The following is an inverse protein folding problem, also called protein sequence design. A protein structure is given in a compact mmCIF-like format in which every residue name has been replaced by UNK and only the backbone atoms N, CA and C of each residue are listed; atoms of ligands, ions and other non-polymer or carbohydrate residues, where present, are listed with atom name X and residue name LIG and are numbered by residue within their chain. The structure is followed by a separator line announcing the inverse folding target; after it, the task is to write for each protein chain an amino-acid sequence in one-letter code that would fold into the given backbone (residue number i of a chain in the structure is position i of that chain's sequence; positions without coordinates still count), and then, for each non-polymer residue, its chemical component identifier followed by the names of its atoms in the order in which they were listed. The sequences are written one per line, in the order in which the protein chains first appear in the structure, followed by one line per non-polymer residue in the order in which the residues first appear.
data_IF_369294293801
#
_entry.id   IF_369294293801
#
_cell.length_a   1.000
_cell.length_b   1.000
_cell.length_c   1.000
_cell.angle_alpha   90.00
_cell.angle_beta   90.00
_cell.angle_gamma   90.00
#
_symmetry.space_group_name_H-M   'P 1'
#
loop_
_entity.id
_entity.type
_entity.pdbx_description
1 polymer ?
#
# COMPACT_ATOMS: atom_id res chain seq x y z
N UNK A 1 -16.44 -26.40 1.94
CA UNK A 1 -16.67 -25.21 2.39
C UNK A 1 -17.97 -25.56 3.51
N UNK A 2 -17.30 -25.78 4.71
CA UNK A 2 -18.53 -25.40 5.66
C UNK A 2 -18.43 -23.92 6.24
N UNK A 3 -20.19 -23.11 6.24
CA UNK A 3 -20.13 -21.80 6.69
C UNK A 3 -20.68 -21.85 7.39
N UNK A 4 -21.03 -21.33 8.90
CA UNK A 4 -21.95 -20.95 9.16
C UNK A 4 -22.63 -19.76 9.16
N UNK A 5 -23.82 -19.23 9.23
CA UNK A 5 -24.35 -18.41 8.91
C UNK A 5 -25.72 -17.89 10.41
N UNK A 6 -25.20 -16.17 10.98
CA UNK A 6 -25.94 -16.01 12.25
C UNK A 6 -26.63 -14.62 11.88
N UNK A 7 -27.91 -14.16 12.44
CA UNK A 7 -28.25 -13.34 12.13
C UNK A 7 -28.80 -11.72 13.32
N UNK A 8 -28.42 -10.99 13.33
CA UNK A 8 -28.69 -10.08 14.91
C UNK A 8 -29.71 -9.02 14.38
N UNK A 9 -30.27 -8.35 15.39
CA UNK A 9 -30.88 -7.04 15.10
C UNK A 9 -30.82 -6.00 16.16
N UNK A 10 -30.37 -5.68 16.08
CA UNK A 10 -30.10 -3.98 17.16
C UNK A 10 -31.18 -2.54 16.31
N UNK A 11 -30.97 -1.45 17.38
CA UNK A 11 -32.07 0.11 16.98
C UNK A 11 -30.68 0.88 17.59
N UNK A 12 -30.43 1.62 16.50
CA UNK A 12 -29.64 2.68 16.97
C UNK A 12 -30.63 3.81 15.66
N UNK A 13 -30.25 4.74 16.76
CA UNK A 13 -31.06 6.35 16.73
C UNK A 13 -31.98 6.30 16.21
N UNK A 14 -32.79 5.16 16.34
CA UNK A 14 -34.45 4.87 16.19
C UNK A 14 -34.52 4.09 15.04
N UNK A 15 -33.66 4.03 14.29
CA UNK A 15 -33.63 3.27 13.10
C UNK A 15 -33.39 1.72 13.78
N UNK A 16 -34.20 0.42 13.27
CA UNK A 16 -33.54 -1.26 12.93
C UNK A 16 -32.88 -1.43 11.87
N UNK A 17 -32.14 -2.11 12.08
CA UNK A 17 -30.89 -2.84 11.75
C UNK A 17 -30.69 -4.11 11.98
N UNK A 18 -30.44 -4.61 10.67
CA UNK A 18 -29.92 -6.40 10.63
C UNK A 18 -28.70 -6.43 10.20
N UNK A 19 -27.82 -7.34 11.25
CA UNK A 19 -26.85 -7.78 10.75
C UNK A 19 -26.64 -9.40 10.55
N UNK A 20 -25.95 -9.51 9.47
CA UNK A 20 -26.12 -10.92 9.03
C UNK A 20 -24.47 -10.74 8.88
N UNK A 21 -23.81 -11.90 9.72
CA UNK A 21 -22.70 -12.99 10.06
C UNK A 21 -22.54 -14.04 9.14
N UNK A 22 -21.24 -14.16 8.44
CA UNK A 22 -20.78 -15.44 7.66
C UNK A 22 -19.59 -15.77 8.32
N UNK A 23 -19.53 -17.07 8.51
CA UNK A 23 -17.56 -17.71 8.82
C UNK A 23 -17.47 -18.40 8.22
N UNK A 24 -16.78 -18.71 7.08
CA UNK A 24 -16.66 -19.56 6.26
C UNK A 24 -15.56 -20.20 6.42
N UNK A 25 -15.17 -21.36 6.83
CA UNK A 25 -14.21 -22.31 7.11
C UNK A 25 -13.27 -22.72 5.96
N UNK A 26 -11.96 -22.11 5.91
CA UNK A 26 -10.68 -22.22 4.87
C UNK A 26 -10.18 -23.44 5.20
N UNK A 27 -9.79 -23.94 5.76
CA UNK A 27 -8.78 -25.20 6.55
C UNK A 27 -8.20 -24.61 7.39
N UNK A 28 -6.87 -23.91 6.69
CA UNK A 28 -5.77 -23.21 8.05
C UNK A 28 -6.22 -21.92 8.11
N UNK A 29 -7.24 -21.40 7.06
CA UNK A 29 -7.70 -19.80 7.52
C UNK A 29 -9.71 -19.83 8.11
N UNK A 30 -10.16 -18.81 8.88
CA UNK A 30 -11.40 -18.63 8.76
C UNK A 30 -11.76 -16.71 8.37
N UNK A 31 -13.40 -17.01 7.50
CA UNK A 31 -12.83 -15.52 6.85
C UNK A 31 -14.18 -15.47 7.68
N UNK A 32 -14.43 -14.34 8.07
CA UNK A 32 -15.44 -13.59 8.94
C UNK A 32 -15.91 -12.73 7.91
N UNK A 33 -17.38 -12.54 7.84
CA UNK A 33 -17.74 -11.70 7.02
C UNK A 33 -19.02 -11.09 7.57
N UNK A 34 -18.87 -9.79 7.75
CA UNK A 34 -20.81 -8.83 8.23
C UNK A 34 -21.02 -8.05 7.16
N UNK A 35 -22.43 -8.19 7.36
CA UNK A 35 -23.06 -6.86 6.64
C UNK A 35 -24.42 -6.50 7.35
N UNK A 36 -24.19 -5.31 7.57
CA UNK A 36 -25.77 -4.53 8.53
C UNK A 36 -25.95 -3.80 7.35
N UNK A 37 -27.67 -3.73 7.20
CA UNK A 37 -28.93 -3.42 6.44
C UNK A 37 -29.70 -3.05 7.57
N UNK A 38 -30.43 -1.89 7.31
CA UNK A 38 -31.42 -1.15 7.60
C UNK A 38 -32.01 -2.65 7.72
N UNK A 39 -33.59 -2.58 8.55
CA UNK A 39 -34.20 -3.87 8.83
C UNK A 39 -35.18 -3.62 7.35
N UNK A 40 -35.23 -5.31 6.58
CA UNK A 40 -35.82 -5.82 5.91
C UNK A 40 -35.26 -4.57 4.46
N UNK A 41 -33.94 -4.65 4.64
CA UNK A 41 -33.09 -4.22 2.96
C UNK A 41 -32.72 -5.61 2.75
N UNK A 42 -32.33 -5.24 1.11
CA UNK A 42 -31.74 -6.22 0.30
C UNK A 42 -30.20 -6.91 0.79
N UNK A 43 -29.64 -8.19 1.11
CA UNK A 43 -28.63 -8.26 0.94
C UNK A 43 -27.85 -9.38 0.17
N UNK A 44 -28.72 -9.68 -1.20
CA UNK A 44 -28.45 -9.88 -2.56
C UNK A 44 -26.72 -9.82 -2.67
N UNK A 45 -26.03 -8.39 -2.26
CA UNK A 45 -25.00 -7.77 -2.67
C UNK A 45 -23.98 -8.67 -1.84
N UNK A 46 -24.46 -8.85 -0.51
CA UNK A 46 -23.35 -9.58 0.40
C UNK A 46 -23.17 -11.12 0.07
N UNK A 47 -24.64 -11.60 -0.31
CA UNK A 47 -24.73 -12.85 -0.43
C UNK A 47 -23.85 -13.17 -1.85
N UNK A 48 -24.15 -12.01 -2.86
CA UNK A 48 -22.88 -12.65 -3.96
C UNK A 48 -21.61 -12.13 -3.85
N UNK A 49 -21.03 -11.72 -2.92
CA UNK A 49 -19.76 -11.57 -2.38
C UNK A 49 -19.45 -12.14 -1.51
N UNK A 50 -20.31 -12.71 -0.67
CA UNK A 50 -19.79 -14.35 0.19
C UNK A 50 -19.57 -15.51 -0.62
N UNK A 51 -20.65 -15.47 -2.05
CA UNK A 51 -20.52 -16.69 -3.14
C UNK A 51 -19.03 -16.92 -4.58
N UNK A 52 -18.21 -15.69 -4.02
CA UNK A 52 -17.77 -14.87 -5.33
C UNK A 52 -16.17 -15.30 -4.21
N UNK A 53 -16.06 -15.34 -2.96
CA UNK A 53 -14.73 -16.10 -2.21
C UNK A 53 -14.14 -16.93 -2.63
N UNK A 54 -12.94 -16.67 -3.00
CA UNK A 54 -12.26 -17.97 -3.57
C UNK A 54 -11.23 -17.90 -2.70
N UNK A 55 -10.16 -18.95 -2.19
CA UNK A 55 -8.97 -19.50 -1.26
C UNK A 55 -8.01 -19.26 -2.00
N UNK A 56 -7.33 -18.40 -2.20
CA UNK A 56 -5.45 -19.01 -2.85
C UNK A 56 -5.13 -20.22 -2.86
N UNK A 57 -5.02 -20.82 -3.94
CA UNK A 57 -3.80 -22.00 -3.52
C UNK A 57 -2.74 -21.85 -3.08
N UNK A 58 -2.25 -22.52 -1.80
CA UNK A 58 -0.98 -22.03 -1.70
C UNK A 58 0.42 -22.54 -3.06
N UNK A 59 -0.09 -23.56 -3.80
CA UNK A 59 0.51 -24.33 -4.53
C UNK A 59 0.43 -23.37 -6.64
N UNK A 60 -0.56 -22.25 -6.41
CA UNK A 60 -0.65 -21.79 -8.08
C UNK A 60 -0.24 -20.71 -7.55
N UNK A 61 0.73 -20.67 -9.01
CA UNK A 61 1.44 -19.04 -9.08
C UNK A 61 0.04 -18.73 -9.76
N UNK A 62 -0.27 -17.34 -9.04
CA UNK A 62 -1.21 -16.49 -9.87
C UNK A 62 -0.46 -15.33 -10.69
N UNK A 63 -1.33 -15.04 -11.87
CA UNK A 63 -0.94 -13.54 -12.58
C UNK A 63 -0.28 -12.60 -11.59
N UNK A 64 0.28 -11.14 -11.41
CA UNK A 64 0.57 -10.24 -10.99
C UNK A 64 -0.54 -9.42 -11.20
N UNK A 65 -0.93 -8.68 -9.72
CA UNK A 65 -2.26 -8.04 -10.14
C UNK A 65 -2.21 -6.70 -9.17
N UNK A 66 -2.90 -5.91 -9.50
CA UNK A 66 -2.43 -4.81 -9.20
C UNK A 66 -3.77 -3.80 -8.67
N UNK A 67 -4.16 -3.68 -7.53
CA UNK A 67 -5.65 -4.10 -6.95
C UNK A 67 -5.30 -2.01 -5.85
N UNK A 68 -6.39 -1.29 -5.89
CA UNK A 68 -6.58 -0.38 -5.02
C UNK A 68 -6.15 -0.97 -3.71
N UNK A 69 -4.84 0.13 -2.94
CA UNK A 69 -4.39 0.04 -1.89
C UNK A 69 -5.21 -0.55 -0.57
N UNK A 70 -4.77 -1.52 -0.16
CA UNK A 70 -5.41 -2.30 1.27
C UNK A 70 -4.98 -1.75 2.67
N UNK A 71 -6.06 -1.76 3.51
CA UNK A 71 -5.57 -1.14 4.74
C UNK A 71 -4.54 -1.72 5.57
N UNK A 72 -3.59 -2.93 5.03
CA UNK A 72 -2.49 -3.55 5.77
C UNK A 72 -1.89 -2.48 5.25
N UNK A 73 -1.46 -2.52 3.88
CA UNK A 73 -0.07 -1.30 3.58
C UNK A 73 -0.45 -0.06 3.44
N UNK A 74 -2.38 0.92 3.78
CA UNK A 74 -1.60 1.93 4.37
C UNK A 74 -1.49 1.96 5.44
N UNK A 75 -1.30 0.70 6.24
CA UNK A 75 -0.62 0.94 7.42
C UNK A 75 1.03 0.76 7.48
N UNK A 76 1.78 -0.21 6.68
CA UNK A 76 2.87 -0.20 6.01
C UNK A 76 3.33 1.10 5.69
N UNK A 77 2.66 1.56 4.69
CA UNK A 77 3.18 2.85 4.32
C UNK A 77 3.49 4.39 5.01
N UNK A 78 2.21 4.43 6.38
CA UNK A 78 2.20 5.19 7.61
C UNK A 78 2.96 5.32 8.42
N UNK A 79 3.59 4.13 8.72
CA UNK A 79 4.36 3.47 9.44
C UNK A 79 5.73 3.66 9.32
N UNK A 80 6.09 3.84 7.99
CA UNK A 80 7.59 3.86 7.29
C UNK A 80 7.53 5.48 7.54
N UNK A 81 7.00 6.04 6.76
CA UNK A 81 6.83 7.59 6.47
C UNK A 81 6.97 8.14 8.23
N UNK A 82 5.75 7.56 9.10
CA UNK A 82 6.31 7.84 10.40
C UNK A 82 7.94 7.91 11.12
N UNK A 83 8.47 6.30 11.04
CA UNK A 83 9.77 6.07 11.45
C UNK A 83 10.60 7.42 10.37
N UNK A 84 10.64 7.35 9.12
CA UNK A 84 11.53 8.03 8.30
C UNK A 84 11.41 9.87 8.28
N UNK A 85 10.24 10.49 8.88
CA UNK A 85 10.04 11.37 9.31
C UNK A 85 10.40 11.76 10.89
N UNK A 86 10.36 11.28 11.77
CA UNK A 86 10.84 11.26 13.03
C UNK A 86 12.42 10.99 13.45
N UNK A 87 12.85 9.94 12.16
CA UNK A 87 14.26 9.84 12.36
C UNK A 87 15.24 11.37 11.17
N UNK A 88 14.61 11.95 10.21
CA UNK A 88 15.16 13.34 9.63
C UNK A 88 15.08 14.31 11.11
N UNK A 89 13.50 14.28 12.14
CA UNK A 89 13.75 15.36 12.66
C UNK A 89 14.75 15.01 13.60
N UNK A 90 15.11 13.99 14.74
CA UNK A 90 16.08 13.62 15.18
C UNK A 90 17.79 13.60 14.84
N UNK A 91 17.77 13.62 13.48
CA UNK A 91 19.09 13.50 12.84
C UNK A 91 19.46 15.20 12.90
N UNK A 92 18.64 15.91 11.56
CA UNK A 92 19.13 17.00 11.12
C UNK A 92 17.92 17.90 11.88
N UNK A 93 17.35 17.86 12.68
CA UNK A 93 16.39 18.79 13.26
C UNK A 93 15.41 19.36 12.76
N UNK A 94 14.87 19.25 11.34
CA UNK A 94 14.06 19.31 10.38
C UNK A 94 13.25 18.80 9.99
N UNK A 95 11.57 19.54 9.96
CA UNK A 95 10.78 18.56 9.22
C UNK A 95 10.92 18.42 8.36
N UNK A 96 9.76 16.82 8.38
CA UNK A 96 9.35 16.25 6.74
C UNK A 96 8.12 16.56 6.27
N UNK A 97 8.13 17.06 5.48
CA UNK A 97 6.37 17.40 4.85
C UNK A 97 5.70 17.04 3.55
N UNK A 98 6.55 15.86 3.19
CA UNK A 98 6.59 15.26 2.35
C UNK A 98 6.43 16.61 0.36
N UNK A 99 7.67 17.20 0.59
CA UNK A 99 7.55 18.14 -1.04
C UNK A 99 8.47 17.87 -1.46
N UNK A 100 8.69 17.82 -2.54
CA UNK A 100 10.11 18.01 -3.44
C UNK A 100 11.22 18.27 -2.30
N UNK A 101 11.18 19.49 -1.91
CA UNK A 101 12.70 19.96 -1.25
C UNK A 101 12.79 18.88 -0.11
N UNK A 102 11.96 17.56 0.61
CA UNK A 102 12.25 16.76 1.04
C UNK A 102 13.18 15.87 1.08
N UNK A 103 13.42 15.86 -0.71
CA UNK A 103 14.37 14.73 -0.74
C UNK A 103 15.74 14.61 -0.53
N UNK A 104 16.13 16.08 -0.01
CA UNK A 104 17.43 16.58 0.13
C UNK A 104 17.46 16.37 1.71
N UNK A 105 16.51 15.94 2.24
CA UNK A 105 16.53 15.61 3.60
C UNK A 105 17.01 13.93 3.50
N UNK A 106 16.11 13.59 3.08
CA UNK A 106 16.10 12.13 2.94
C UNK A 106 17.68 11.49 2.21
N UNK A 107 17.81 11.96 1.51
CA UNK A 107 19.49 11.73 0.78
C UNK A 107 20.64 11.94 2.12
N UNK A 108 20.25 13.73 2.91
CA UNK A 108 21.17 13.63 3.70
C UNK A 108 21.25 12.60 4.86
N UNK A 109 20.25 12.31 5.74
CA UNK A 109 20.16 10.87 6.33
C UNK A 109 20.71 9.59 5.82
N UNK A 110 20.29 9.42 4.50
CA UNK A 110 21.09 8.40 4.26
C UNK A 110 22.29 8.08 3.66
N UNK A 111 23.21 9.44 3.39
CA UNK A 111 24.37 9.20 3.25
C UNK A 111 25.59 10.08 4.65
N UNK A 112 24.79 9.64 5.60
CA UNK A 112 25.44 10.02 6.91
C UNK A 112 26.07 9.31 7.70
N UNK A 113 26.01 7.38 6.65
CA UNK A 113 27.05 6.78 7.62
C UNK A 113 26.24 6.14 9.03
N UNK A 114 24.93 5.88 8.89
CA UNK A 114 24.82 5.65 9.83
C UNK A 114 23.72 4.37 9.84
N UNK A 115 23.19 4.04 8.64
CA UNK A 115 22.86 2.98 8.45
C UNK A 115 23.05 2.11 7.57
N UNK A 116 23.18 0.85 7.89
CA UNK A 116 24.12 -0.37 7.28
C UNK A 116 24.08 -1.03 6.45
N UNK A 117 24.23 -1.85 5.02
CA UNK A 117 23.72 -2.01 4.06
C UNK A 117 22.79 -2.92 4.39
N UNK A 118 22.84 -4.04 5.74
CA UNK A 118 21.99 -4.92 5.85
C UNK A 118 20.65 -4.53 6.62
N UNK A 119 20.69 -3.15 7.09
CA UNK A 119 19.40 -2.67 7.81
C UNK A 119 18.04 -2.36 7.00
N UNK A 120 17.48 -3.46 6.27
CA UNK A 120 16.70 -3.31 5.05
C UNK A 120 15.28 -2.17 5.42
N UNK A 121 15.08 -2.87 6.61
CA UNK A 121 13.56 -1.73 7.24
C UNK A 121 14.31 -0.45 7.09
N UNK A 122 15.73 0.03 7.35
CA UNK A 122 15.58 1.20 7.02
C UNK A 122 15.67 1.62 5.92
N UNK A 123 16.31 1.43 4.67
CA UNK A 123 16.15 1.43 3.29
C UNK A 123 14.93 1.61 2.64
N UNK A 124 14.11 0.78 3.02
CA UNK A 124 13.15 0.43 2.55
C UNK A 124 11.66 1.88 2.83
N UNK A 125 11.63 2.04 5.00
CA UNK A 125 10.98 3.17 4.61
C UNK A 125 11.72 4.62 4.59
N UNK A 126 13.08 4.84 4.00
CA UNK A 126 13.35 5.90 3.07
C UNK A 126 12.91 5.48 2.02
N UNK A 127 12.80 4.70 1.06
CA UNK A 127 12.07 4.30 -0.25
C UNK A 127 10.77 4.68 -0.24
N UNK A 128 9.87 4.16 0.89
CA UNK A 128 8.50 5.50 1.27
C UNK A 128 8.09 6.10 1.62
N UNK A 129 9.04 6.95 2.38
CA UNK A 129 8.88 8.30 2.37
C UNK A 129 9.29 8.75 0.94
N UNK A 130 10.57 8.53 0.46
CA UNK A 130 10.48 9.41 -1.39
C UNK A 130 9.06 9.12 -1.79
N UNK A 131 8.83 8.03 -1.94
CA UNK A 131 7.40 7.64 -2.55
C UNK A 131 6.10 8.46 -2.19
N UNK A 132 5.92 8.77 -0.83
CA UNK A 132 4.45 10.01 -0.46
C UNK A 132 5.07 11.27 -1.15
N UNK A 133 6.36 11.18 -1.27
CA UNK A 133 7.03 12.98 -1.92
C UNK A 133 6.76 12.60 -3.47
N UNK A 134 6.28 11.56 -4.54
CA UNK A 134 6.21 11.51 -5.52
C UNK A 134 4.45 11.54 -5.69
N UNK A 135 3.99 11.08 -4.74
CA UNK A 135 1.97 11.06 -4.82
C UNK A 135 2.27 12.48 -4.70
N UNK A 136 2.70 13.46 -3.84
CA UNK A 136 2.13 14.91 -3.65
C UNK A 136 2.38 15.67 -4.41
N UNK A 137 4.11 15.31 -5.39
CA UNK A 137 4.37 16.11 -6.46
C UNK A 137 3.85 15.85 -7.80
N UNK A 138 2.86 14.67 -7.95
CA UNK A 138 2.62 14.33 -9.30
C UNK A 138 1.00 13.90 -9.16
N UNK A 139 0.06 15.01 -9.58
CA UNK A 139 -0.96 14.22 -9.65
C UNK A 139 -1.05 13.35 -10.60
N UNK A 140 -2.12 11.88 -10.12
CA UNK A 140 -2.51 10.59 -10.53
C UNK A 140 -1.50 9.68 -10.26
N UNK A 141 -0.42 10.42 -9.51
CA UNK A 141 0.22 8.95 -9.19
C UNK A 141 -0.57 8.57 -7.44
N UNK A 142 -0.45 7.17 -7.36
CA UNK A 142 -1.46 7.08 -6.05
C UNK A 142 -0.48 5.46 -5.76
N UNK A 143 -1.00 5.31 -4.49
CA UNK A 143 -0.94 4.12 -3.50
C UNK A 143 -1.53 3.06 -4.34
N UNK A 144 -1.01 1.64 -4.62
CA UNK A 144 -1.54 0.34 -5.02
C UNK A 144 -1.19 -0.11 -4.08
N UNK A 145 -1.88 -1.79 -4.00
CA UNK A 145 -1.50 -3.04 -3.76
C UNK A 145 -1.47 -3.65 -4.79
N UNK A 146 0.52 -4.14 -5.26
CA UNK A 146 0.77 -5.07 -5.85
C UNK A 146 0.90 -6.73 -5.25
N UNK A 147 0.25 -7.88 -6.09
CA UNK A 147 0.32 -8.79 -5.60
C UNK A 147 1.09 -9.96 -6.87
N UNK A 148 2.06 -10.54 -6.26
CA UNK A 148 2.81 -11.01 -7.25
C UNK A 148 3.41 -12.34 -6.64
N UNK A 149 2.63 -13.15 -7.18
CA UNK A 149 2.81 -14.72 -6.78
C UNK A 149 2.51 -14.75 -5.29
N UNK A 150 3.44 -14.75 -4.43
CA UNK A 150 3.31 -14.92 -2.82
C UNK A 150 3.60 -13.56 -2.48
N UNK A 151 4.03 -13.01 -2.84
CA UNK A 151 4.84 -11.58 -2.18
C UNK A 151 3.31 -10.54 -2.51
N UNK A 152 3.24 -9.72 -1.86
CA UNK A 152 2.19 -8.62 -1.54
C UNK A 152 2.65 -7.21 -0.73
N UNK A 153 2.59 -6.37 -2.06
CA UNK A 153 3.94 -5.14 -1.48
C UNK A 153 2.78 -3.74 -1.61
N UNK A 154 3.21 -2.44 -0.82
CA UNK A 154 2.81 -1.21 -1.72
C UNK A 154 3.52 -0.82 -2.76
N UNK A 155 2.83 -0.35 -3.72
CA UNK A 155 3.45 0.56 -4.65
C UNK A 155 3.23 1.12 -5.29
N UNK A 156 3.43 2.29 -6.41
CA UNK A 156 2.96 3.43 -6.71
C UNK A 156 2.38 2.94 -8.14
N UNK A 157 1.35 3.70 -8.71
CA UNK A 157 0.75 3.61 -10.24
C UNK A 157 0.20 4.85 -10.50
N UNK A 158 0.81 4.79 -11.72
CA UNK A 158 0.72 6.35 -12.70
C UNK A 158 -0.71 6.44 -12.73
N UNK A 159 -1.78 7.10 -12.84
CA UNK A 159 -2.91 7.34 -13.50
C UNK A 159 -3.87 5.71 -14.28
N UNK A 160 -3.24 4.42 -13.47
CA UNK A 160 -4.25 3.36 -14.06
C UNK A 160 -3.03 2.82 -15.02
N UNK A 161 -1.95 3.21 -15.42
CA UNK A 161 -1.47 2.76 -16.33
C UNK A 161 -0.20 1.40 -16.23
N UNK A 162 0.77 1.19 -17.04
CA UNK A 162 1.67 -0.08 -16.64
C UNK A 162 2.42 0.76 -15.93
N UNK A 163 2.82 1.64 -15.69
CA UNK A 163 3.77 2.62 -14.97
C UNK A 163 3.48 2.07 -13.87
N UNK A 164 4.24 1.14 -13.13
CA UNK A 164 4.48 0.85 -11.56
C UNK A 164 6.09 1.29 -11.21
N UNK A 165 5.58 1.83 -9.54
CA UNK A 165 6.96 2.30 -9.26
C UNK A 165 7.28 1.29 -7.85
N UNK A 166 8.29 0.13 -7.40
CA UNK A 166 8.30 0.35 -5.78
C UNK A 166 9.45 1.11 -5.29
N UNK A 167 9.04 2.32 -4.77
CA UNK A 167 9.72 3.07 -4.00
C UNK A 167 10.68 2.50 -3.27
N UNK A 168 10.06 1.37 -2.47
CA UNK A 168 11.27 1.08 -1.43
C UNK A 168 12.07 0.21 -2.36
N UNK A 169 12.06 -0.48 -2.88
CA UNK A 169 12.78 -1.47 -3.53
C UNK A 169 13.83 -0.69 -4.52
N UNK A 170 13.39 0.81 -4.84
CA UNK A 170 14.64 1.27 -5.68
C UNK A 170 15.49 1.59 -4.60
N UNK A 171 15.08 2.27 -3.10
CA UNK A 171 16.36 2.58 -2.01
C UNK A 171 16.69 1.08 -2.11
N UNK A 172 16.46 0.49 -1.48
CA UNK A 172 16.75 -1.35 -0.78
C UNK A 172 17.78 -2.04 -2.07
N UNK A 173 17.35 -2.09 -2.84
CA UNK A 173 18.04 -2.50 -4.12
C UNK A 173 19.48 -2.42 -4.26
N UNK A 174 19.53 -0.45 -4.24
CA UNK A 174 20.90 -0.18 -4.09
C UNK A 174 21.94 -0.26 -3.04
N UNK A 175 21.25 0.00 -1.90
CA UNK A 175 21.43 -0.29 -0.45
C UNK A 175 22.24 -1.16 -0.33
N UNK A 176 21.45 -2.34 -0.45
CA UNK A 176 21.96 -3.82 -0.32
C UNK A 176 23.18 -4.10 -0.97
N UNK A 177 23.64 -3.72 -2.34
CA UNK A 177 25.05 -3.81 -3.17
C UNK A 177 25.94 -3.05 -2.75
N UNK A 178 25.71 -1.53 -1.73
CA UNK A 178 26.41 -1.00 -1.29
C UNK A 178 26.54 0.37 -2.70
N UNK A 179 25.71 0.45 -3.57
CA UNK A 179 25.35 1.15 -4.57
C UNK A 179 25.36 2.54 -4.34
N UNK A 180 25.57 3.78 -4.70
CA UNK A 180 24.91 5.51 -4.75
C UNK A 180 23.58 4.92 -5.13
N UNK A 181 22.63 5.79 -3.97
CA UNK A 181 20.94 5.98 -4.15
C UNK A 181 20.73 7.57 -4.41
N UNK A 182 20.97 8.12 -5.66
CA UNK A 182 20.48 9.56 -6.10
C UNK A 182 19.46 9.90 -5.94
N UNK A 183 18.53 9.98 -5.14
CA UNK A 183 16.90 10.42 -5.05
C UNK A 183 16.50 11.26 -5.63
N UNK A 184 17.31 12.23 -6.33
CA UNK A 184 16.90 13.30 -7.10
C UNK A 184 17.26 12.86 -8.22
N UNK A 185 17.78 12.40 -8.88
CA UNK A 185 17.82 11.90 -10.00
C UNK A 185 16.90 10.89 -10.51
N UNK A 186 16.31 9.76 -9.46
CA UNK A 186 15.35 8.66 -9.49
C UNK A 186 14.11 9.55 -9.65
N UNK A 187 13.69 10.62 -8.85
CA UNK A 187 12.55 11.72 -9.33
C UNK A 187 12.40 12.08 -10.14
N UNK A 188 13.82 12.62 -11.05
CA UNK A 188 13.44 13.50 -12.24
C UNK A 188 13.47 12.09 -13.34
N UNK A 189 14.05 10.91 -13.06
CA UNK A 189 13.46 10.08 -13.96
C UNK A 189 12.20 9.85 -13.74
N UNK A 190 11.65 9.45 -12.76
CA UNK A 190 9.98 8.79 -12.98
C UNK A 190 9.58 10.03 -13.47
N UNK A 191 9.21 11.35 -12.97
CA UNK A 191 8.79 12.83 -13.98
C UNK A 191 8.83 12.68 -15.17
N UNK A 192 9.95 12.18 -15.63
CA UNK A 192 9.62 11.94 -17.14
C UNK A 192 9.08 10.68 -17.92
N UNK A 193 8.96 9.92 -17.09
CA UNK A 193 8.62 8.35 -17.11
C UNK A 193 6.93 9.18 -17.70
N UNK A 194 6.32 9.75 -16.16
CA UNK A 194 4.82 10.08 -16.28
C UNK A 194 4.82 11.05 -17.16
N UNK A 195 5.62 12.09 -17.02
CA UNK A 195 5.30 12.71 -18.70
C UNK A 195 4.94 12.35 -20.46
N UNK A 196 5.82 11.25 -20.68
CA UNK A 196 5.86 10.56 -21.39
C UNK A 196 4.41 9.35 -21.83
N UNK A 197 4.11 8.70 -20.50
CA UNK A 197 2.90 8.54 -20.22
C UNK A 197 1.34 9.30 -20.84
N UNK A 198 1.54 10.48 -20.24
CA UNK A 198 0.75 11.40 -19.98
C UNK A 198 0.48 11.30 -21.93
N UNK A 199 1.64 11.61 -22.67
CA UNK A 199 1.78 12.31 -24.05
C UNK A 199 1.00 11.13 -25.04
N UNK A 200 0.94 9.91 -24.50
CA UNK A 200 0.54 8.47 -24.96
C UNK A 200 -0.79 8.69 -24.87
N UNK A 201 -1.48 9.16 -23.75
CA UNK A 201 -3.07 9.11 -23.80
C UNK A 201 -3.75 10.34 -24.16
N UNK A 202 -2.81 11.74 -24.34
CA UNK A 202 -3.78 12.58 -25.05
C UNK A 202 -3.39 12.76 -27.03
#
# INVERSE_FOLDING_TARGET
MQSAYSVDSFQEEGIWYTSHFWVIDCRDICVECSFTVAKGGDKTVAENIIASIEIRSENKAYPKEIIPIRVLEIGEVNSAYEWASSTIKKQLTKDFSSQEEDIEKIQEVMDSGRFQPQQRMAWENFGVAFGTILVNEMEGMEWVTVIDGKEEYPALQFMNSDMLIDPAAIVWNKAKKNLPCDLKAEFKKIKREAEAVLDDIN
#
